data_IF_773582313768
#
_entry.id   IF_773582313768
#
_cell.length_a   1.000
_cell.length_b   1.000
_cell.length_c   1.000
_cell.angle_alpha   90.00
_cell.angle_beta   90.00
_cell.angle_gamma   90.00
#
_symmetry.space_group_name_H-M   'P 1'
#
loop_
_entity.id
_entity.type
_entity.pdbx_description
1 polymer ?
#
# COMPACT_ATOMS: atom_id res chain seq x y z
N UNK A 1 0.58 -3.64 29.21
CA UNK A 1 1.09 -4.15 28.34
C UNK A 1 2.14 -3.72 26.88
N UNK A 2 3.01 -3.76 26.96
CA UNK A 2 3.28 -2.62 25.93
C UNK A 2 3.88 -3.64 24.74
N UNK A 3 3.78 -3.21 23.06
CA UNK A 3 3.61 -3.63 22.16
C UNK A 3 4.91 -4.58 21.92
N UNK A 4 6.19 -4.37 22.58
CA UNK A 4 7.30 -5.09 23.02
C UNK A 4 7.24 -6.47 23.73
N UNK A 5 6.01 -6.26 24.99
CA UNK A 5 5.68 -7.51 25.56
C UNK A 5 4.83 -8.57 24.55
N UNK A 6 4.03 -8.15 24.03
CA UNK A 6 2.72 -9.20 23.10
C UNK A 6 3.71 -9.48 22.04
N UNK A 7 4.97 -8.81 21.14
CA UNK A 7 5.52 -9.46 20.49
C UNK A 7 6.67 -10.80 21.16
N UNK A 8 7.06 -9.98 22.32
CA UNK A 8 8.14 -11.45 22.87
C UNK A 8 7.05 -12.47 23.26
N UNK A 9 5.73 -12.20 23.78
CA UNK A 9 4.91 -13.14 23.85
C UNK A 9 4.69 -14.36 22.32
N UNK A 10 4.51 -13.56 21.45
CA UNK A 10 3.81 -14.62 20.05
C UNK A 10 5.34 -15.00 19.57
N UNK A 11 6.24 -14.38 19.76
CA UNK A 11 7.53 -15.04 19.41
C UNK A 11 7.72 -16.65 20.23
N UNK A 12 7.42 -16.89 21.26
CA UNK A 12 7.03 -17.91 21.88
C UNK A 12 6.04 -19.31 21.52
N UNK A 13 5.38 -18.90 20.93
CA UNK A 13 4.59 -19.68 20.19
C UNK A 13 4.98 -20.41 19.46
N UNK A 14 4.53 -21.58 18.81
CA UNK A 14 4.93 -22.28 17.64
C UNK A 14 4.99 -21.85 16.32
N UNK A 15 5.58 -22.27 14.99
CA UNK A 15 5.17 -21.36 13.99
C UNK A 15 4.31 -21.13 13.36
N UNK A 16 3.03 -22.36 13.65
CA UNK A 16 1.62 -22.36 12.84
C UNK A 16 1.05 -21.09 13.96
N UNK A 17 1.13 -21.21 14.78
CA UNK A 17 0.15 -20.29 15.85
C UNK A 17 0.77 -18.85 15.39
N UNK A 18 2.09 -18.47 15.77
CA UNK A 18 2.88 -17.29 14.92
C UNK A 18 2.00 -16.72 13.65
N UNK A 19 1.91 -17.71 12.68
CA UNK A 19 0.92 -17.40 11.62
C UNK A 19 -0.15 -17.00 11.59
N UNK A 20 -0.93 -18.29 12.77
CA UNK A 20 -2.12 -17.36 13.23
C UNK A 20 -2.27 -15.53 13.43
N UNK A 21 -1.92 -15.67 14.68
CA UNK A 21 -1.54 -14.24 15.63
C UNK A 21 -1.13 -13.07 13.91
N UNK A 22 -0.24 -13.38 13.19
CA UNK A 22 -0.06 -12.29 12.26
C UNK A 22 -1.24 -12.00 11.37
N UNK A 23 -1.82 -13.29 11.49
CA UNK A 23 -3.15 -13.09 9.98
C UNK A 23 -4.37 -12.52 10.80
N UNK A 24 -4.23 -12.99 12.21
CA UNK A 24 -5.37 -11.95 12.84
C UNK A 24 -4.89 -10.22 13.03
N UNK A 25 -3.75 -10.22 13.11
CA UNK A 25 -3.27 -8.52 13.01
C UNK A 25 -3.43 -8.13 11.84
N UNK A 26 -3.28 -8.94 10.83
CA UNK A 26 -3.18 -8.40 9.40
C UNK A 26 -4.86 -7.92 9.22
N UNK A 27 -5.52 -8.67 9.46
CA UNK A 27 -7.51 -8.61 9.16
C UNK A 27 -7.40 -7.77 10.09
N UNK A 28 -6.92 -7.23 11.36
CA UNK A 28 -7.68 -6.14 12.49
C UNK A 28 -7.37 -4.75 11.41
N UNK A 29 -5.89 -4.68 10.47
CA UNK A 29 -5.55 -3.39 10.04
C UNK A 29 -5.98 -3.46 8.69
N UNK A 30 -6.57 -4.27 7.88
CA UNK A 30 -7.03 -4.11 6.74
C UNK A 30 -8.85 -4.44 7.23
N UNK A 31 -9.26 -3.52 8.11
CA UNK A 31 -10.80 -3.52 8.45
C UNK A 31 -11.36 -2.80 7.20
N UNK A 32 -12.50 -3.30 6.52
CA UNK A 32 -13.19 -2.23 5.76
C UNK A 32 -13.96 -0.95 6.14
N UNK A 33 -13.13 0.20 5.53
CA UNK A 33 -14.36 1.08 6.27
C UNK A 33 -15.02 1.87 5.43
N UNK A 34 -16.34 1.01 5.74
CA UNK A 34 -17.78 1.79 4.79
C UNK A 34 -18.14 3.47 4.85
N UNK A 35 -17.16 4.51 5.50
CA UNK A 35 -16.88 5.61 5.30
C UNK A 35 -16.31 6.46 4.35
N UNK A 36 -15.25 5.30 4.46
CA UNK A 36 -13.99 5.55 3.22
C UNK A 36 -14.55 5.16 2.20
N UNK A 37 -15.42 4.03 2.03
CA UNK A 37 -15.69 3.46 0.77
C UNK A 37 -16.75 4.26 0.24
N UNK A 38 -17.52 5.26 0.77
CA UNK A 38 -18.68 6.38 0.48
C UNK A 38 -18.13 7.14 0.19
N UNK A 39 -16.67 8.23 0.73
CA UNK A 39 -16.12 8.88 0.11
C UNK A 39 -15.04 8.62 -1.42
N UNK A 40 -14.78 7.57 -1.23
CA UNK A 40 -14.37 7.03 -2.79
C UNK A 40 -15.44 6.93 -3.76
N UNK A 41 -16.78 6.05 -3.38
CA UNK A 41 -17.79 6.53 -4.83
C UNK A 41 -18.15 7.33 -5.20
N UNK A 42 -18.07 8.76 -4.04
CA UNK A 42 -18.96 9.96 -4.11
C UNK A 42 -17.53 10.49 -5.37
N UNK A 43 -15.95 10.11 -4.72
CA UNK A 43 -14.96 11.21 -5.75
C UNK A 43 -15.27 10.56 -6.95
N UNK A 44 -15.01 9.30 -7.22
CA UNK A 44 -15.10 8.50 -8.68
C UNK A 44 -16.32 8.39 -9.05
N UNK A 45 -17.41 8.73 -8.89
CA UNK A 45 -18.68 9.62 -9.58
C UNK A 45 -18.45 10.92 -9.63
N UNK A 46 -18.00 11.44 -9.03
CA UNK A 46 -17.14 13.42 -9.55
C UNK A 46 -16.26 13.16 -10.90
N UNK A 47 -15.24 12.00 -11.06
CA UNK A 47 -13.86 12.36 -11.43
C UNK A 47 -15.25 11.77 -13.10
N UNK A 48 -15.71 10.73 -12.47
CA UNK A 48 -16.91 10.19 -14.18
C UNK A 48 -17.55 11.09 -14.82
N UNK A 49 -18.45 12.15 -13.94
CA UNK A 49 -19.35 13.10 -14.68
C UNK A 49 -18.43 13.68 -15.32
N UNK A 50 -16.96 14.50 -14.49
CA UNK A 50 -16.43 15.64 -15.29
C UNK A 50 -15.55 14.79 -16.40
N UNK A 51 -15.35 13.70 -16.33
CA UNK A 51 -14.90 13.11 -17.77
C UNK A 51 -15.78 12.77 -18.85
N UNK A 52 -17.19 12.58 -18.46
CA UNK A 52 -18.68 13.17 -19.40
C UNK A 52 -18.39 14.15 -19.51
N UNK A 53 -18.50 15.20 -19.22
CA UNK A 53 -18.78 16.37 -19.48
C UNK A 53 -17.47 16.95 -20.03
N UNK A 54 -16.45 16.44 -20.41
CA UNK A 54 -15.27 16.93 -21.11
C UNK A 54 -14.10 17.60 -20.41
N UNK A 55 -14.39 18.14 -19.04
CA UNK A 55 -13.85 18.53 -18.03
C UNK A 55 -12.68 18.14 -17.66
N UNK A 56 -12.44 17.17 -17.68
CA UNK A 56 -11.51 16.35 -16.90
C UNK A 56 -10.97 15.11 -18.75
N UNK A 57 -9.54 15.32 -18.68
CA UNK A 57 -9.56 14.34 -19.78
C UNK A 57 -8.64 12.76 -19.04
N UNK A 58 -9.47 12.22 -20.15
CA UNK A 58 -8.85 10.55 -19.83
C UNK A 58 -7.65 10.44 -20.15
N UNK A 59 -6.90 9.18 -19.80
CA UNK A 59 -5.69 8.62 -19.70
C UNK A 59 -5.69 7.03 -20.54
N UNK A 60 -5.58 6.86 -21.78
CA UNK A 60 -5.28 5.19 -22.16
C UNK A 60 -4.92 4.29 -21.02
N UNK A 61 -5.62 2.89 -20.74
CA UNK A 61 -5.59 2.26 -19.43
C UNK A 61 -3.99 2.19 -19.70
N UNK A 62 -3.45 1.56 -20.71
CA UNK A 62 -2.22 1.37 -21.50
C UNK A 62 -0.81 2.35 -20.63
N UNK A 63 -1.27 3.54 -20.33
CA UNK A 63 -0.22 4.80 -20.20
C UNK A 63 -1.05 4.90 -18.81
N UNK A 64 -1.96 4.81 -18.33
CA UNK A 64 -1.81 4.60 -17.29
C UNK A 64 -1.43 3.51 -16.06
N UNK A 65 -1.24 2.65 -16.62
CA UNK A 65 -0.95 1.30 -15.78
C UNK A 65 1.20 1.40 -15.60
N UNK A 66 1.28 2.30 -17.05
CA UNK A 66 2.99 2.03 -17.35
C UNK A 66 3.32 3.54 -15.92
N UNK A 67 2.13 4.24 -15.89
CA UNK A 67 2.99 5.80 -15.26
C UNK A 67 2.92 4.98 -13.39
N UNK A 68 1.68 4.62 -13.27
CA UNK A 68 1.22 4.04 -11.49
C UNK A 68 3.03 2.62 -11.42
N UNK A 69 2.92 1.99 -12.50
CA UNK A 69 4.27 0.55 -12.29
C UNK A 69 5.38 1.86 -11.92
N UNK A 70 5.46 3.18 -12.68
CA UNK A 70 6.94 3.95 -12.45
C UNK A 70 6.89 4.39 -11.41
N UNK A 71 5.62 4.87 -10.66
CA UNK A 71 5.61 5.38 -9.48
C UNK A 71 5.74 4.61 -8.35
N UNK A 72 5.50 3.39 -8.36
CA UNK A 72 5.08 2.05 -7.28
C UNK A 72 7.25 1.82 -7.51
N UNK A 73 7.84 1.95 -8.95
CA UNK A 73 9.06 1.65 -8.74
C UNK A 73 9.97 2.83 -8.08
N UNK A 74 9.59 4.21 -9.02
CA UNK A 74 10.58 5.01 -7.82
C UNK A 74 10.15 5.19 -6.12
N UNK A 75 8.86 4.96 -5.84
CA UNK A 75 9.20 4.89 -4.30
C UNK A 75 9.27 3.85 -3.59
N UNK A 76 9.63 2.65 -4.60
CA UNK A 76 10.64 1.64 -3.51
C UNK A 76 11.85 1.55 -4.11
N UNK A 77 12.45 2.21 -5.35
CA UNK A 77 14.04 2.58 -5.37
C UNK A 77 14.25 3.66 -4.62
N UNK A 78 13.51 4.58 -3.93
CA UNK A 78 13.62 5.86 -2.98
C UNK A 78 13.63 5.17 -1.38
N UNK A 79 13.17 3.89 -1.47
CA UNK A 79 13.45 3.13 -0.37
C UNK A 79 14.28 2.58 -0.08
N UNK A 80 15.37 2.22 -1.05
CA UNK A 80 16.28 1.30 -0.74
C UNK A 80 17.60 2.57 -0.50
N UNK A 81 17.90 2.95 -0.04
CA UNK A 81 19.06 3.13 1.12
C UNK A 81 20.19 3.16 -0.10
N UNK A 82 21.03 4.73 -0.22
CA UNK A 82 22.20 4.11 -0.81
C UNK A 82 23.28 3.21 -0.31
N UNK A 83 23.51 2.41 -0.53
CA UNK A 83 24.14 1.62 0.11
C UNK A 83 25.26 1.39 -0.54
N UNK A 84 26.57 2.75 -0.27
CA UNK A 84 27.60 2.51 -0.70
C UNK A 84 28.20 2.60 -2.60
N UNK A 85 27.80 3.19 -2.91
CA UNK A 85 28.63 3.53 -4.41
C UNK A 85 30.16 3.38 -4.01
N UNK A 86 30.24 4.01 -3.57
CA UNK A 86 32.05 3.95 -3.05
C UNK A 86 32.83 2.30 -3.11
N UNK A 87 32.27 1.56 -3.13
CA UNK A 87 32.36 0.27 -2.77
C UNK A 87 33.24 -0.09 -4.60
N UNK A 88 32.15 0.36 -5.66
CA UNK A 88 32.29 0.09 -6.57
C UNK A 88 33.14 0.74 -7.76
N UNK A 89 33.82 1.18 -7.17
CA UNK A 89 34.73 2.40 -7.92
C UNK A 89 36.12 2.14 -7.27
N UNK A 90 36.85 1.41 -7.11
CA UNK A 90 37.93 1.21 -7.55
C UNK A 90 38.80 0.54 -8.41
#
# INVERSE_FOLDING_TARGET
>A
MSSKDILEQALKLKPTERFLVVEGIIKSLDEPDSSLDAIWADEAEKRLNAYRAGTLAGMPVEDSIQERIMQVLFSELAKQEPDDASQYYE
#
